data_IF_641097925266
#
_entry.id   IF_641097925266
#
_cell.length_a   1.000
_cell.length_b   1.000
_cell.length_c   1.000
_cell.angle_alpha   90.00
_cell.angle_beta   90.00
_cell.angle_gamma   90.00
#
_symmetry.space_group_name_H-M   'P 1'
#
loop_
_entity.id
_entity.type
_entity.pdbx_description
1 polymer ?
#
# COMPACT_ATOMS: atom_id res chain seq x y z
N UNK A 1 25.60 -18.62 -12.66
CA UNK A 1 24.10 -18.86 -12.26
C UNK A 1 24.47 -19.44 -13.88
N UNK A 2 23.75 -20.89 -14.13
CA UNK A 2 23.82 -21.78 -14.98
C UNK A 2 21.97 -21.84 -15.37
N UNK A 3 21.31 -20.93 -16.42
CA UNK A 3 19.75 -20.96 -16.08
C UNK A 3 19.32 -21.82 -16.56
N UNK A 4 19.79 -23.28 -17.01
CA UNK A 4 18.98 -24.15 -17.62
C UNK A 4 19.32 -25.64 -15.79
N UNK A 5 20.38 -25.14 -15.72
CA UNK A 5 20.17 -25.65 -14.50
C UNK A 5 19.49 -25.24 -13.33
N UNK A 6 19.29 -23.86 -13.04
CA UNK A 6 18.97 -23.27 -12.08
C UNK A 6 17.25 -23.33 -11.94
N UNK A 7 17.02 -23.64 -13.77
CA UNK A 7 15.54 -23.38 -13.68
C UNK A 7 14.70 -24.84 -13.37
N UNK A 8 15.75 -25.85 -13.51
CA UNK A 8 15.34 -27.39 -13.43
C UNK A 8 15.44 -27.94 -11.95
N UNK A 9 16.65 -26.92 -10.71
CA UNK A 9 16.78 -27.11 -9.48
C UNK A 9 16.28 -26.65 -8.64
N UNK A 10 15.29 -25.43 -9.13
CA UNK A 10 14.65 -24.54 -8.23
C UNK A 10 13.32 -24.95 -8.25
N UNK A 11 12.42 -25.17 -7.31
CA UNK A 11 11.17 -25.78 -7.39
C UNK A 11 10.39 -24.12 -8.11
N UNK A 12 8.69 -24.00 -8.41
CA UNK A 12 7.77 -23.28 -8.23
C UNK A 12 7.45 -23.04 -7.07
N UNK A 13 7.74 -21.97 -6.60
CA UNK A 13 6.74 -21.39 -5.12
C UNK A 13 5.46 -21.39 -5.36
N UNK A 14 4.18 -21.74 -4.24
CA UNK A 14 2.70 -21.09 -4.25
C UNK A 14 2.81 -19.39 -3.62
N UNK A 15 2.29 -18.83 -4.29
CA UNK A 15 1.66 -17.41 -3.77
C UNK A 15 0.89 -17.58 -3.33
N UNK A 16 0.32 -16.86 -1.86
CA UNK A 16 -0.77 -17.15 -0.87
C UNK A 16 -0.91 -15.71 -0.36
N UNK A 17 -2.34 -15.46 -0.16
CA UNK A 17 -2.52 -14.57 1.07
C UNK A 17 -3.67 -14.72 1.82
N UNK A 18 -3.04 -14.76 3.34
CA UNK A 18 -4.11 -15.01 4.67
C UNK A 18 -4.42 -13.55 5.12
N UNK A 19 -5.95 -13.79 5.31
CA UNK A 19 -6.16 -12.82 5.83
C UNK A 19 -7.18 -13.75 7.01
N UNK A 20 -6.80 -13.39 8.17
CA UNK A 20 -7.81 -13.91 9.59
C UNK A 20 -8.15 -13.21 10.61
N UNK A 21 -8.93 -13.27 11.57
CA UNK A 21 -9.15 -13.01 13.01
C UNK A 21 -9.81 -13.54 13.94
N UNK A 22 -9.81 -13.43 14.88
CA UNK A 22 -8.71 -12.79 15.97
C UNK A 22 -6.95 -13.20 15.94
N UNK A 23 -6.39 -12.94 16.20
CA UNK A 23 -5.29 -13.44 15.92
C UNK A 23 -4.42 -13.51 17.53
N UNK A 24 -5.45 -13.87 18.34
CA UNK A 24 -5.07 -14.26 19.79
C UNK A 24 -5.99 -15.12 20.49
N UNK A 25 -5.52 -16.80 21.22
CA UNK A 25 -6.48 -17.02 21.62
C UNK A 25 -5.97 -16.86 23.02
N UNK A 26 -7.27 -16.29 23.89
CA UNK A 26 -7.03 -15.69 25.39
C UNK A 26 -6.16 -14.32 25.84
N UNK A 27 -5.10 -14.83 26.53
CA UNK A 27 -4.00 -14.18 26.87
C UNK A 27 -3.07 -15.33 27.01
N UNK A 28 -2.69 -16.46 26.17
CA UNK A 28 -2.24 -17.38 25.92
C UNK A 28 -1.12 -17.07 24.88
N UNK A 29 -1.71 -17.08 23.55
CA UNK A 29 -1.59 -17.00 22.41
C UNK A 29 -1.71 -15.63 21.42
N UNK A 30 -0.76 -15.00 20.56
CA UNK A 30 -0.76 -14.08 19.73
C UNK A 30 0.25 -14.69 18.63
N UNK A 31 -0.27 -14.41 17.59
CA UNK A 31 0.47 -14.28 16.12
C UNK A 31 0.62 -13.32 15.60
N UNK A 32 1.96 -12.86 14.68
CA UNK A 32 2.66 -12.04 14.15
C UNK A 32 3.06 -12.20 12.75
N UNK A 33 3.52 -11.31 11.58
CA UNK A 33 3.82 -11.27 10.85
C UNK A 33 2.81 -12.07 9.42
N UNK A 34 3.88 -13.12 9.08
CA UNK A 34 3.73 -13.93 8.04
C UNK A 34 2.54 -14.95 8.52
N UNK A 35 2.25 -15.44 10.15
CA UNK A 35 1.67 -16.25 10.48
C UNK A 35 -0.09 -15.87 10.60
N UNK A 36 0.10 -14.44 10.66
CA UNK A 36 -1.63 -14.15 10.85
C UNK A 36 -1.42 -13.27 9.54
N UNK A 37 -0.86 -12.49 8.83
CA UNK A 37 -0.99 -11.95 7.28
C UNK A 37 0.13 -12.06 6.30
N UNK A 38 -0.13 -13.41 6.26
CA UNK A 38 0.94 -13.20 4.86
C UNK A 38 0.70 -12.27 3.52
N UNK A 39 1.55 -12.19 2.94
CA UNK A 39 1.04 -11.30 1.48
C UNK A 39 1.41 -11.68 0.34
N UNK A 40 1.47 -11.57 -0.40
CA UNK A 40 2.12 -12.11 -1.86
C UNK A 40 3.18 -10.41 -1.60
N UNK A 41 4.01 -11.14 -2.57
CA UNK A 41 5.21 -9.80 -2.60
C UNK A 41 5.63 -8.99 -3.18
N UNK A 42 4.39 -8.96 -3.96
CA UNK A 42 4.33 -7.55 -4.79
C UNK A 42 4.59 -6.12 -4.77
N UNK A 43 4.40 -6.24 -3.61
CA UNK A 43 5.33 -4.68 -2.85
C UNK A 43 6.30 -4.94 -2.11
N UNK A 44 6.78 -6.23 -1.66
CA UNK A 44 7.75 -6.04 -0.82
C UNK A 44 7.83 -5.75 0.53
N UNK A 45 7.13 -5.79 0.95
CA UNK A 45 6.30 -5.37 2.55
C UNK A 45 5.64 -6.39 3.20
N UNK A 46 6.39 -7.64 2.99
CA UNK A 46 5.80 -8.23 4.08
C UNK A 46 6.89 -8.56 5.24
N UNK A 47 7.72 -8.51 5.06
CA UNK A 47 8.74 -8.35 6.15
C UNK A 47 8.82 -7.12 6.72
N UNK A 48 8.62 -5.97 5.92
CA UNK A 48 8.35 -4.40 7.03
C UNK A 48 7.20 -4.48 7.89
N UNK A 49 5.88 -4.71 7.08
CA UNK A 49 4.91 -5.17 7.71
C UNK A 49 4.97 -5.83 9.36
N UNK A 50 5.71 -7.59 9.11
CA UNK A 50 6.06 -8.27 10.44
C UNK A 50 6.87 -7.60 11.18
N UNK A 51 7.69 -6.85 10.71
CA UNK A 51 8.54 -5.61 11.94
C UNK A 51 7.99 -4.58 12.48
N UNK A 52 6.95 -3.87 11.82
CA UNK A 52 6.22 -3.18 12.53
C UNK A 52 5.30 -3.56 13.14
N UNK A 53 4.51 -5.21 13.29
CA UNK A 53 3.91 -5.65 14.08
C UNK A 53 4.40 -5.81 15.44
N UNK A 54 6.05 -6.19 15.17
CA UNK A 54 6.35 -6.10 16.96
C UNK A 54 6.61 -4.25 17.78
N UNK A 55 7.33 -3.56 16.51
CA UNK A 55 7.50 -2.29 17.30
C UNK A 55 5.86 -2.23 17.81
N UNK A 56 4.70 -1.94 17.06
CA UNK A 56 3.20 -1.72 17.83
C UNK A 56 3.14 -2.82 19.09
N UNK A 57 3.43 -3.89 19.11
CA UNK A 57 2.78 -4.90 19.93
C UNK A 57 4.30 -3.95 21.58
N UNK A 58 5.17 -3.83 21.27
CA UNK A 58 6.11 -3.54 21.90
C UNK A 58 5.46 -1.78 22.94
N UNK A 59 5.03 -0.94 22.22
CA UNK A 59 4.22 0.19 22.07
C UNK A 59 2.96 -0.13 23.17
N UNK A 60 2.35 -1.08 23.29
CA UNK A 60 1.12 -2.03 23.56
C UNK A 60 1.75 -2.25 25.31
N UNK A 61 2.81 -3.24 24.39
CA UNK A 61 3.09 -3.66 26.39
C UNK A 61 3.74 -2.45 27.30
N UNK A 62 4.04 -1.58 26.88
CA UNK A 62 4.21 -0.16 27.78
C UNK A 62 3.41 0.02 28.46
N UNK A 63 2.04 0.11 27.61
CA UNK A 63 0.63 0.68 28.58
C UNK A 63 0.08 -0.08 29.36
N UNK A 64 -0.62 -1.18 29.68
CA UNK A 64 -0.99 -1.80 30.35
C UNK A 64 -0.05 -3.01 30.59
N UNK A 65 -0.46 -3.72 31.92
CA UNK A 65 0.05 -5.08 32.21
C UNK A 65 -0.81 -5.95 31.90
N UNK A 66 -2.38 -6.07 31.47
CA UNK A 66 -3.03 -6.95 31.07
C UNK A 66 -3.03 -7.85 29.77
N UNK A 67 -2.66 -9.09 29.53
CA UNK A 67 -2.35 -9.67 28.39
C UNK A 67 -3.31 -10.10 27.56
N UNK A 68 -4.13 -10.15 28.14
CA UNK A 68 -5.68 -10.17 27.41
C UNK A 68 -6.30 -8.64 26.68
N UNK A 69 -6.00 -7.42 27.16
CA UNK A 69 -6.23 -6.76 26.77
C UNK A 69 -4.88 -6.03 25.70
N UNK A 70 -3.78 -6.55 25.97
CA UNK A 70 -2.64 -5.93 25.19
C UNK A 70 -2.73 -6.48 23.35
N UNK A 71 -3.38 -8.23 23.79
CA UNK A 71 -3.94 -9.24 22.59
C UNK A 71 -4.73 -8.23 21.84
N UNK A 72 -5.91 -8.48 22.55
CA UNK A 72 -6.95 -7.55 21.78
C UNK A 72 -7.09 -6.42 21.43
N UNK A 73 -6.17 -5.56 21.99
CA UNK A 73 -5.38 -4.02 21.03
C UNK A 73 -4.66 -3.80 19.78
N UNK A 74 -3.74 -4.97 20.57
CA UNK A 74 -2.90 -5.16 19.10
C UNK A 74 -3.49 -5.70 17.97
N UNK A 75 -4.59 -7.06 18.12
CA UNK A 75 -5.18 -7.09 17.10
C UNK A 75 -6.29 -6.45 16.16
N UNK A 76 -6.58 -5.87 16.96
CA UNK A 76 -7.71 -4.64 16.67
C UNK A 76 -7.68 -3.56 16.08
N UNK A 77 -5.77 -2.78 16.18
CA UNK A 77 -5.10 -2.15 15.91
C UNK A 77 -4.29 -2.57 14.64
N UNK A 78 -3.83 -3.41 14.56
CA UNK A 78 -3.05 -3.97 13.25
C UNK A 78 -3.81 -4.26 11.91
N UNK A 79 -4.97 -5.03 12.44
CA UNK A 79 -5.91 -5.92 11.18
C UNK A 79 -6.48 -4.80 10.02
N UNK A 80 -6.44 -3.64 10.06
CA UNK A 80 -6.97 -2.60 9.25
C UNK A 80 -5.48 -2.57 8.39
N UNK A 81 -4.08 -2.21 8.74
CA UNK A 81 -3.25 -2.08 8.15
C UNK A 81 -2.52 -3.39 7.55
N UNK A 82 -3.02 -4.59 7.88
CA UNK A 82 -2.71 -5.88 7.42
C UNK A 82 -3.53 -6.31 6.30
N UNK A 83 -5.06 -5.63 6.52
CA UNK A 83 -5.78 -6.06 5.43
C UNK A 83 -5.41 -5.24 4.08
N UNK A 84 -5.07 -3.73 4.41
CA UNK A 84 -4.24 -2.98 3.84
C UNK A 84 -3.56 -3.28 2.54
N UNK A 85 -1.94 -3.64 3.56
CA UNK A 85 -1.18 -3.56 2.84
C UNK A 85 -1.20 -5.26 2.42
N UNK A 86 -1.98 -6.13 2.32
CA UNK A 86 -2.48 -7.02 1.34
C UNK A 86 -2.88 -6.66 0.19
N UNK A 87 -4.07 -5.79 0.06
CA UNK A 87 -4.88 -5.41 -0.84
C UNK A 87 -3.89 -4.40 -2.01
N UNK A 88 -2.82 -3.28 -1.01
CA UNK A 88 -2.11 -2.30 -1.85
C UNK A 88 -0.82 -3.63 -2.74
N UNK A 89 -0.52 -4.66 -2.18
CA UNK A 89 0.55 -5.83 -2.96
C UNK A 89 -0.77 -6.33 -4.48
N UNK A 90 -1.76 -6.61 -3.85
CA UNK A 90 -2.31 -7.07 -4.87
C UNK A 90 -2.83 -6.09 -5.90
N UNK A 91 -3.37 -4.85 -5.77
CA UNK A 91 -2.90 -3.37 -6.32
C UNK A 91 -1.93 -3.87 -7.57
N UNK A 92 -0.62 -3.71 -7.10
CA UNK A 92 0.55 -3.50 -7.52
C UNK A 92 1.36 -4.76 -8.21
N UNK A 93 0.44 -5.71 -7.90
CA UNK A 93 0.49 -7.14 -8.90
C UNK A 93 -0.31 -6.68 -9.99
N UNK A 94 -1.49 -6.52 -10.21
CA UNK A 94 -1.85 -5.90 -11.52
C UNK A 94 -1.55 -4.32 -12.13
N UNK A 95 -0.91 -3.60 -11.50
CA UNK A 95 -0.10 -2.72 -11.78
C UNK A 95 1.14 -3.14 -13.14
N UNK A 96 1.68 -3.87 -12.12
CA UNK A 96 3.15 -3.85 -12.86
C UNK A 96 2.72 -5.37 -13.87
N UNK A 97 2.21 -6.26 -13.55
CA UNK A 97 1.48 -6.70 -15.12
C UNK A 97 0.54 -6.74 -16.28
N UNK A 98 -0.67 -5.19 -16.31
CA UNK A 98 -1.05 -4.94 -16.92
C UNK A 98 -0.84 -3.64 -17.95
N UNK A 99 0.01 -2.66 -16.44
CA UNK A 99 0.02 -0.97 -16.70
C UNK A 99 1.27 -0.50 -17.10
N UNK A 100 1.93 -1.36 -16.74
CA UNK A 100 3.59 -0.64 -16.90
C UNK A 100 3.67 -0.32 -18.60
N UNK A 101 3.39 -0.68 -19.39
CA UNK A 101 3.33 -0.61 -20.69
C UNK A 101 2.39 0.08 -21.49
N UNK A 102 1.08 0.72 -20.74
CA UNK A 102 -0.21 1.30 -21.39
C UNK A 102 0.40 2.48 -21.17
N UNK A 103 0.33 3.58 -22.79
CA UNK A 103 0.65 4.84 -22.88
C UNK A 103 -0.42 5.58 -21.53
N UNK A 104 -1.64 5.64 -21.35
CA UNK A 104 -2.50 6.27 -20.70
C UNK A 104 -2.21 5.69 -18.94
N UNK A 105 -1.52 5.11 -19.06
CA UNK A 105 -1.10 4.53 -17.22
C UNK A 105 0.37 5.66 -17.21
N UNK A 106 0.98 5.89 -18.22
CA UNK A 106 2.50 6.58 -18.18
C UNK A 106 2.05 7.65 -18.28
N UNK A 107 0.79 8.61 -19.21
CA UNK A 107 0.77 9.65 -18.82
C UNK A 107 0.00 10.32 -17.37
N UNK A 108 -1.10 9.57 -16.96
CA UNK A 108 -1.29 9.26 -15.49
C UNK A 108 0.00 9.73 -14.73
N UNK A 109 0.94 8.91 -14.42
CA UNK A 109 1.93 9.05 -13.65
C UNK A 109 3.24 9.99 -14.28
N UNK A 110 3.13 10.95 -15.33
CA UNK A 110 3.85 11.89 -15.26
C UNK A 110 3.02 13.01 -14.66
N UNK A 111 1.38 13.05 -14.84
CA UNK A 111 0.70 14.03 -14.10
C UNK A 111 0.98 14.06 -12.70
N UNK A 112 0.75 13.01 -12.24
CA UNK A 112 0.61 12.97 -10.90
C UNK A 112 2.60 13.21 -10.12
N UNK A 113 3.57 12.84 -11.33
CA UNK A 113 4.35 13.54 -10.97
C UNK A 113 4.72 14.74 -10.81
N UNK A 114 5.08 15.20 -12.05
CA UNK A 114 4.83 16.54 -12.03
C UNK A 114 3.92 17.35 -10.85
N UNK A 115 2.88 17.42 -10.39
CA UNK A 115 1.70 17.70 -9.58
C UNK A 115 2.64 17.19 -7.98
N UNK A 116 3.14 16.57 -7.81
CA UNK A 116 3.88 16.31 -6.48
C UNK A 116 5.27 17.32 -6.10
N UNK A 117 5.86 17.12 -7.50
CA UNK A 117 7.01 18.59 -7.70
C UNK A 117 6.76 19.49 -6.86
N UNK A 118 5.15 19.89 -7.53
CA UNK A 118 5.07 21.49 -7.60
C UNK A 118 4.39 21.49 -5.93
N UNK A 119 3.64 20.54 -5.61
CA UNK A 119 3.00 20.30 -4.10
C UNK A 119 2.94 18.86 -3.50
N UNK A 120 4.32 18.78 -3.38
CA UNK A 120 4.44 17.73 -2.67
C UNK A 120 3.74 17.91 -0.99
N UNK A 121 2.86 19.00 -0.09
CA UNK A 121 2.69 18.86 0.74
C UNK A 121 0.89 18.45 0.27
N UNK A 122 0.39 18.42 -0.72
CA UNK A 122 -0.65 18.13 -1.51
C UNK A 122 -0.55 16.43 -2.17
N UNK A 123 0.10 16.31 -2.36
CA UNK A 123 -0.08 15.08 -3.15
C UNK A 123 1.49 14.03 -3.13
N UNK A 124 1.31 13.11 -2.12
CA UNK A 124 2.40 12.40 -1.77
C UNK A 124 2.11 10.73 -2.84
N UNK A 125 3.11 10.44 -3.76
CA UNK A 125 2.83 9.37 -4.26
C UNK A 125 2.57 7.89 -3.54
N UNK A 126 1.35 7.19 -3.82
CA UNK A 126 1.17 6.06 -3.23
C UNK A 126 2.39 5.13 -2.58
N UNK A 127 3.29 4.89 -3.53
CA UNK A 127 4.30 3.89 -3.51
C UNK A 127 5.63 4.72 -2.34
N UNK A 128 5.51 6.47 -2.49
CA UNK A 128 6.21 6.62 -1.23
C UNK A 128 5.70 6.88 -0.25
N UNK A 129 4.21 6.79 0.15
CA UNK A 129 3.34 6.59 0.72
C UNK A 129 4.05 5.56 2.01
N UNK A 130 3.55 4.16 1.18
CA UNK A 130 4.29 2.95 1.22
C UNK A 130 5.21 2.75 1.80
N UNK A 131 6.58 2.91 0.97
CA UNK A 131 8.12 2.61 1.26
C UNK A 131 8.58 3.64 1.71
N UNK A 132 8.87 5.16 1.91
CA UNK A 132 9.42 5.73 2.20
C UNK A 132 8.68 6.37 3.63
N UNK A 133 7.71 6.32 4.18
CA UNK A 133 7.17 6.76 5.15
C UNK A 133 6.44 5.69 6.16
N UNK A 134 6.46 5.98 7.79
CA UNK A 134 5.33 5.50 8.25
C UNK A 134 4.19 5.97 8.51
N UNK A 135 3.29 5.94 7.25
CA UNK A 135 1.73 6.43 6.85
C UNK A 135 1.32 4.99 7.41
N UNK A 136 -0.03 4.70 8.27
CA UNK A 136 -0.65 3.46 8.49
C UNK A 136 -0.92 3.21 6.79
N UNK A 137 -0.67 1.80 6.91
CA UNK A 137 -1.19 0.82 5.32
C UNK A 137 -2.74 1.36 4.92
N UNK A 138 -3.59 1.47 6.09
CA UNK A 138 -4.89 1.51 6.02
C UNK A 138 -5.14 2.96 5.21
N UNK A 139 -4.21 4.06 5.89
CA UNK A 139 -4.38 5.45 5.50
C UNK A 139 -4.04 5.62 3.84
N UNK A 140 -2.92 5.42 3.91
CA UNK A 140 -2.04 5.30 2.65
C UNK A 140 -2.79 4.52 1.57
N UNK A 141 -3.86 3.31 1.89
CA UNK A 141 -4.59 2.99 0.82
C UNK A 141 -5.92 3.72 0.40
N UNK A 142 -6.46 4.36 1.56
CA UNK A 142 -7.28 5.38 1.18
C UNK A 142 -7.17 6.54 0.60
N UNK A 143 -5.67 7.07 0.84
CA UNK A 143 -5.56 8.21 0.05
C UNK A 143 -5.00 8.02 -1.29
N UNK A 144 -4.15 7.00 -1.78
CA UNK A 144 -4.34 6.18 -2.50
C UNK A 144 -5.74 6.43 -3.42
N UNK A 145 -6.53 5.53 -3.21
CA UNK A 145 -7.79 5.41 -3.61
C UNK A 145 -8.44 6.75 -4.10
N UNK A 146 -8.56 7.95 -3.02
CA UNK A 146 -8.88 9.32 -3.53
C UNK A 146 -7.78 9.90 -4.55
N UNK A 147 -6.56 10.26 -4.78
CA UNK A 147 -5.89 10.21 -5.57
C UNK A 147 -6.17 9.78 -7.05
N UNK A 148 -6.51 8.54 -6.90
CA UNK A 148 -6.78 7.86 -7.99
C UNK A 148 -8.30 7.97 -9.09
N UNK A 149 -9.06 8.50 -7.66
CA UNK A 149 -10.76 9.07 -8.26
C UNK A 149 -10.54 10.48 -8.86
N UNK A 150 -9.57 11.20 -8.21
CA UNK A 150 -9.07 12.78 -9.00
C UNK A 150 -8.69 12.57 -10.09
N UNK A 151 -7.79 11.79 -10.29
CA UNK A 151 -6.83 12.00 -12.03
C UNK A 151 -8.40 10.84 -12.76
N UNK A 152 -8.80 9.64 -12.82
CA UNK A 152 -9.76 9.34 -12.80
C UNK A 152 -10.76 10.60 -14.01
N UNK A 153 -10.83 11.64 -12.67
CA UNK A 153 -11.67 12.81 -13.30
C UNK A 153 -10.80 13.34 -14.39
N UNK A 154 -9.38 14.00 -13.83
CA UNK A 154 -8.80 14.17 -14.87
C UNK A 154 -8.32 13.93 -16.36
N UNK A 155 -7.89 12.45 -16.09
CA UNK A 155 -8.17 11.55 -17.46
C UNK A 155 -8.98 11.41 -18.76
N UNK A 156 -10.44 12.19 -17.99
CA UNK A 156 -11.25 11.95 -18.31
C UNK A 156 -11.38 13.43 -19.89
N UNK A 157 -10.41 14.15 -20.04
CA UNK A 157 -9.89 15.28 -20.19
C UNK A 157 -9.88 15.09 -22.06
N UNK A 158 -10.21 14.82 -23.12
CA UNK A 158 -9.51 14.63 -24.91
C UNK A 158 -8.66 15.21 -25.02
N UNK A 159 -8.63 16.25 -24.44
CA UNK A 159 -7.36 16.81 -24.73
C UNK A 159 -5.96 16.76 -23.94
N UNK A 160 -5.95 15.59 -22.93
CA UNK A 160 -5.15 15.63 -21.94
C UNK A 160 -4.07 15.67 -22.20
N UNK A 161 -3.71 14.45 -23.64
CA UNK A 161 -2.57 14.54 -24.20
C UNK A 161 -2.00 15.72 -24.29
N UNK A 162 -2.11 16.84 -24.98
CA UNK A 162 -1.67 17.89 -25.35
C UNK A 162 -1.79 19.32 -24.31
N UNK A 163 -2.25 19.41 -22.95
CA UNK A 163 -1.93 19.77 -22.14
C UNK A 163 -1.98 19.47 -20.84
N UNK A 164 -1.59 18.04 -20.84
CA UNK A 164 -1.28 17.55 -18.71
C UNK A 164 -0.19 18.16 -18.43
N UNK A 165 0.44 18.90 -18.99
CA UNK A 165 1.78 20.22 -18.41
C UNK A 165 1.45 21.24 -17.64
N UNK A 166 -0.02 21.54 -18.52
CA UNK A 166 -0.46 23.15 -17.88
C UNK A 166 -1.01 23.56 -17.00
N UNK A 167 -0.90 24.75 -16.81
CA UNK A 167 -1.21 25.25 -15.31
C UNK A 167 -2.89 24.86 -14.99
N UNK A 168 -3.60 24.84 -16.28
CA UNK A 168 -5.44 24.54 -16.50
C UNK A 168 -5.49 23.07 -15.90
N UNK A 169 -4.63 22.11 -15.63
CA UNK A 169 -4.74 20.92 -15.08
C UNK A 169 -4.21 20.93 -13.68
N UNK A 170 -3.36 21.62 -13.34
CA UNK A 170 -2.72 21.95 -12.31
C UNK A 170 -4.16 22.31 -11.59
N UNK A 171 -4.50 23.44 -11.53
CA UNK A 171 -5.95 24.31 -10.87
C UNK A 171 -6.88 23.65 -10.61
N UNK A 172 -7.24 22.52 -11.75
CA UNK A 172 -8.30 21.25 -11.71
C UNK A 172 -7.77 19.97 -10.49
N UNK A 173 -7.02 19.85 -10.45
CA UNK A 173 -6.19 18.89 -9.43
C UNK A 173 -6.60 19.65 -8.00
N UNK A 174 -5.95 20.94 -8.03
CA UNK A 174 -6.05 21.35 -6.83
C UNK A 174 -7.67 21.68 -6.56
N UNK A 175 -8.30 22.24 -7.14
CA UNK A 175 -9.80 22.23 -7.03
C UNK A 175 -10.39 20.90 -6.64
N UNK A 176 -10.16 19.84 -7.37
CA UNK A 176 -10.52 18.62 -6.53
C UNK A 176 -10.28 17.83 -5.21
N UNK A 177 -9.32 18.57 -4.80
CA UNK A 177 -8.53 18.05 -3.60
C UNK A 177 -9.27 18.57 -2.61
N UNK A 178 -9.79 20.19 -2.72
CA UNK A 178 -10.34 20.90 -1.87
C UNK A 178 -12.06 20.22 -1.28
N UNK A 179 -12.49 19.16 -2.30
CA UNK A 179 -13.93 18.54 -2.17
C UNK A 179 -13.83 17.77 -1.51
N UNK A 180 -12.61 16.75 -1.66
CA UNK A 180 -12.56 15.46 -1.06
C UNK A 180 -12.04 15.15 0.52
#
# INVERSE_FOLDING_TARGET
>A
PELVQDWHDNPTSSLVTIKCEPWNYKDQILILGDASHAIVPFYGQGMNSGFEDCTVFEQIMGETEDWAERFERFSRKRKPDTDAIAELAFINHVEMRDKTGDPKFLLQKKIESRFFEKHPEKWMPLYSQVTFSNIPYADALNTGLKQQKIMDQVMKDPEIKEKWDSGVIEEQILSLIKYT
#
